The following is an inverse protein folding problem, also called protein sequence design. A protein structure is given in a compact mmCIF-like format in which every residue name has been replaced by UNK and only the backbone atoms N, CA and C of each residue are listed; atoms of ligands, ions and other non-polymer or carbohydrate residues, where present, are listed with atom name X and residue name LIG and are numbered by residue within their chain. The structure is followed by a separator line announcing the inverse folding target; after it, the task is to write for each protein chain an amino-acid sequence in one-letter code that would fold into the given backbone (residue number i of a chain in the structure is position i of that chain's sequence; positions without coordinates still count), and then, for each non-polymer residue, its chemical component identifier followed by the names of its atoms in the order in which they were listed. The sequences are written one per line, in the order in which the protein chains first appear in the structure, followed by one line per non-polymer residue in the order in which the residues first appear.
data_IF_114533217356
#
_entry.id   IF_114533217356
#
_cell.length_a   1.000
_cell.length_b   1.000
_cell.length_c   1.000
_cell.angle_alpha   90.00
_cell.angle_beta   90.00
_cell.angle_gamma   90.00
#
_symmetry.space_group_name_H-M   'P 1'
#
loop_
_entity.id
_entity.type
_entity.pdbx_description
1 polymer ?
#
# COMPACT_ATOMS: atom_id res chain seq x y z
N UNK A 1 -15.78 14.58 -30.24
CA UNK A 1 -13.89 14.16 -30.20
C UNK A 1 -13.41 13.25 -31.96
N UNK A 2 -12.56 13.57 -32.52
CA UNK A 2 -12.15 13.39 -34.41
C UNK A 2 -11.40 11.79 -33.82
N UNK A 3 -11.63 10.88 -34.47
CA UNK A 3 -10.72 10.07 -34.43
C UNK A 3 -9.41 10.24 -34.92
N UNK A 4 -8.70 9.51 -34.66
CA UNK A 4 -6.98 9.42 -35.29
C UNK A 4 -7.20 9.15 -36.92
N UNK A 5 -6.74 10.38 -37.12
CA UNK A 5 -6.42 9.93 -38.60
C UNK A 5 -5.14 9.12 -39.21
N UNK A 6 -5.06 8.79 -40.54
CA UNK A 6 -3.87 7.72 -40.72
C UNK A 6 -2.81 8.56 -40.45
N UNK A 7 -2.40 9.93 -40.98
CA UNK A 7 -1.61 10.68 -40.78
C UNK A 7 -1.12 11.18 -39.66
N UNK A 8 -2.11 10.92 -38.20
CA UNK A 8 -1.56 11.09 -36.96
C UNK A 8 -1.51 10.32 -36.12
N UNK A 9 -1.49 9.07 -36.63
CA UNK A 9 -0.83 7.55 -36.06
C UNK A 9 0.09 7.55 -36.69
N UNK A 10 0.92 7.71 -37.86
CA UNK A 10 2.35 7.63 -38.55
C UNK A 10 3.11 8.61 -37.82
N UNK A 11 2.35 9.81 -37.43
CA UNK A 11 3.56 10.72 -36.86
C UNK A 11 3.67 9.89 -34.93
N UNK A 12 2.54 9.83 -34.71
CA UNK A 12 2.62 9.38 -33.05
C UNK A 12 3.38 8.41 -33.21
N UNK A 13 3.27 7.34 -33.78
CA UNK A 13 4.11 6.21 -33.78
C UNK A 13 5.70 6.09 -33.97
N UNK A 14 5.92 7.16 -34.65
CA UNK A 14 7.24 7.39 -35.33
C UNK A 14 8.42 6.96 -34.63
N UNK A 15 8.26 7.72 -33.16
CA UNK A 15 8.91 7.42 -31.82
C UNK A 15 9.30 6.18 -31.53
N UNK A 16 7.98 5.56 -31.46
CA UNK A 16 8.24 3.77 -31.16
C UNK A 16 8.45 2.55 -32.48
N UNK A 17 8.11 3.21 -33.31
CA UNK A 17 8.81 2.38 -34.61
C UNK A 17 10.48 2.13 -34.26
N UNK A 18 10.98 3.45 -34.52
CA UNK A 18 12.48 3.80 -34.15
C UNK A 18 12.88 3.26 -32.88
N UNK A 19 12.22 3.12 -31.91
CA UNK A 19 12.55 1.75 -30.51
C UNK A 19 12.35 0.10 -30.90
N UNK A 20 12.08 0.01 -32.39
CA UNK A 20 11.51 -1.63 -32.23
C UNK A 20 10.43 -1.96 -32.03
N UNK A 21 9.54 -0.95 -31.43
CA UNK A 21 8.71 -1.27 -31.11
C UNK A 21 7.01 -1.31 -31.74
N UNK A 22 6.52 -2.14 -32.48
CA UNK A 22 5.33 -2.28 -33.18
C UNK A 22 3.93 -1.85 -33.06
N UNK A 23 3.13 -1.26 -33.52
CA UNK A 23 1.44 -1.06 -33.38
C UNK A 23 0.97 -1.74 -33.48
N UNK A 24 0.00 -2.23 -32.25
CA UNK A 24 -1.19 -3.29 -33.08
C UNK A 24 -2.12 -2.27 -33.23
N UNK A 25 -2.80 -2.43 -34.34
CA UNK A 25 -4.05 -1.51 -35.05
C UNK A 25 -5.09 -2.52 -35.57
N UNK A 26 -5.31 -3.81 -34.71
CA UNK A 26 -6.38 -4.05 -34.39
C UNK A 26 -6.64 -4.50 -33.06
N UNK A 27 -6.20 -3.87 -32.15
CA UNK A 27 -6.23 -3.51 -30.25
C UNK A 27 -5.98 -2.28 -30.47
N UNK A 28 -5.52 -1.35 -31.41
CA UNK A 28 -5.65 0.05 -31.18
C UNK A 28 -6.94 0.76 -31.23
N UNK A 29 -7.49 1.97 -30.49
CA UNK A 29 -9.11 2.63 -30.55
C UNK A 29 -8.76 3.57 -31.18
N UNK A 30 -9.54 4.19 -32.52
CA UNK A 30 -8.98 5.19 -33.32
C UNK A 30 -9.96 6.31 -32.52
N UNK A 31 -11.07 5.96 -32.48
CA UNK A 31 -12.17 6.56 -32.05
C UNK A 31 -12.30 7.33 -30.22
N UNK A 32 -11.39 6.60 -29.48
CA UNK A 32 -10.73 6.63 -28.40
C UNK A 32 -9.42 7.28 -28.07
N UNK A 33 -9.27 7.64 -29.46
CA UNK A 33 -7.75 8.23 -29.47
C UNK A 33 -6.17 7.31 -28.65
N UNK A 34 -7.07 6.04 -28.73
CA UNK A 34 -5.81 5.59 -28.07
C UNK A 34 -5.19 4.03 -29.20
N UNK A 35 -3.72 4.28 -28.93
CA UNK A 35 -2.76 3.20 -29.52
C UNK A 35 -2.07 2.86 -29.03
N UNK A 36 -2.39 0.95 -28.92
CA UNK A 36 -1.77 -0.05 -28.41
C UNK A 36 -0.95 -0.75 -29.46
N UNK A 37 0.24 -0.94 -28.47
CA UNK A 37 1.63 -1.81 -29.12
C UNK A 37 1.56 -3.34 -28.40
N UNK A 38 2.08 -3.77 -29.65
CA UNK A 38 2.64 -5.43 -29.83
C UNK A 38 2.97 -5.75 -28.24
N UNK A 39 2.46 -6.66 -27.64
CA UNK A 39 3.74 -7.21 -26.30
C UNK A 39 5.05 -7.77 -26.59
N UNK A 40 5.67 -7.49 -25.52
CA UNK A 40 6.82 -7.79 -25.40
C UNK A 40 7.02 -8.77 -24.19
N UNK A 41 7.72 -9.78 -24.35
CA UNK A 41 7.83 -11.05 -23.18
C UNK A 41 9.74 -10.68 -22.67
N UNK A 42 9.41 -10.49 -21.50
CA UNK A 42 10.27 -10.01 -21.04
C UNK A 42 10.72 -11.49 -19.94
N UNK A 43 11.94 -12.28 -19.86
CA UNK A 43 12.27 -13.64 -19.37
C UNK A 43 11.91 -13.55 -17.70
N UNK A 44 12.07 -14.70 -17.19
CA UNK A 44 12.73 -14.19 -15.53
C UNK A 44 13.65 -14.08 -15.43
N UNK A 45 14.07 -13.67 -14.38
CA UNK A 45 15.26 -13.52 -14.03
C UNK A 45 15.09 -13.53 -12.41
N UNK A 46 16.06 -14.73 -11.74
CA UNK A 46 16.15 -15.19 -10.86
C UNK A 46 16.51 -14.32 -9.44
N UNK A 47 15.87 -13.98 -8.79
CA UNK A 47 15.77 -13.26 -7.48
C UNK A 47 15.14 -11.85 -7.77
N UNK A 48 15.07 -11.58 -8.99
CA UNK A 48 14.47 -10.14 -9.53
C UNK A 48 12.89 -10.00 -9.50
N UNK A 49 12.70 -11.00 -10.68
CA UNK A 49 10.95 -10.81 -11.56
C UNK A 49 10.90 -12.27 -11.98
N UNK A 50 9.50 -12.81 -11.63
CA UNK A 50 8.95 -14.01 -12.97
C UNK A 50 9.07 -13.32 -14.17
N UNK A 51 8.68 -14.41 -15.27
CA UNK A 51 8.69 -13.49 -16.28
C UNK A 51 7.51 -12.68 -16.96
N UNK A 52 7.70 -11.55 -16.96
CA UNK A 52 6.32 -10.61 -17.69
C UNK A 52 6.05 -10.59 -18.82
N UNK A 53 4.94 -10.30 -19.03
CA UNK A 53 4.57 -9.62 -20.46
C UNK A 53 4.47 -8.05 -20.24
N UNK A 54 5.01 -7.77 -20.91
CA UNK A 54 4.81 -5.75 -20.94
C UNK A 54 3.95 -5.51 -22.15
N UNK A 55 2.89 -4.65 -21.87
CA UNK A 55 1.89 -4.37 -22.36
C UNK A 55 1.82 -2.64 -23.04
N UNK A 56 2.12 -1.82 -23.86
CA UNK A 56 2.36 -0.48 -23.88
C UNK A 56 0.88 0.42 -24.51
N UNK A 57 0.05 1.14 -24.38
CA UNK A 57 -0.57 1.87 -24.58
C UNK A 57 -0.25 3.40 -24.52
N UNK A 58 -0.48 4.27 -25.68
CA UNK A 58 -0.16 5.49 -25.80
C UNK A 58 -1.79 6.21 -26.03
N UNK A 59 -1.90 7.06 -25.04
CA UNK A 59 -3.62 8.15 -25.22
C UNK A 59 -3.57 9.32 -26.08
N UNK A 60 -3.41 9.52 -26.27
CA UNK A 60 -3.23 10.81 -27.43
C UNK A 60 -4.76 11.73 -27.61
N UNK A 61 -5.11 12.75 -26.64
CA UNK A 61 -6.72 13.04 -26.56
C UNK A 61 -6.17 14.78 -27.28
N UNK A 62 -7.61 15.35 -28.14
CA UNK A 62 -7.33 16.61 -29.09
C UNK A 62 -7.63 17.42 -27.79
N UNK A 63 -6.06 18.00 -28.08
CA UNK A 63 -5.79 19.09 -27.25
C UNK A 63 -4.97 19.56 -25.91
N UNK A 64 -5.05 18.00 -25.54
CA UNK A 64 -4.27 17.67 -23.82
C UNK A 64 -3.05 16.85 -24.44
N UNK A 65 -2.72 16.36 -22.40
CA UNK A 65 -1.56 16.27 -22.92
C UNK A 65 -1.63 14.57 -23.46
N UNK A 66 -0.32 14.11 -24.01
CA UNK A 66 -0.60 12.94 -24.05
C UNK A 66 0.09 11.86 -23.26
N UNK A 67 -0.63 10.37 -22.62
CA UNK A 67 -0.48 9.96 -21.48
C UNK A 67 -0.10 8.39 -22.08
N UNK A 68 1.16 7.95 -21.80
CA UNK A 68 2.21 6.77 -22.09
C UNK A 68 1.65 6.00 -21.02
N UNK A 69 0.96 4.66 -20.82
CA UNK A 69 1.00 3.73 -19.95
C UNK A 69 1.63 2.01 -20.07
N UNK A 70 2.51 2.08 -19.72
CA UNK A 70 3.76 0.76 -19.18
C UNK A 70 2.99 -0.55 -18.38
N UNK A 71 1.91 -2.12 -19.17
CA UNK A 71 1.67 -2.41 -17.69
C UNK A 71 2.27 -3.32 -17.84
N UNK A 72 3.04 -4.06 -16.45
CA UNK A 72 3.88 -5.54 -16.83
C UNK A 72 2.81 -6.45 -16.00
N UNK A 73 2.46 -7.72 -16.58
CA UNK A 73 1.85 -8.42 -15.86
C UNK A 73 2.72 -9.53 -15.91
N UNK A 74 2.49 -10.84 -14.37
CA UNK A 74 3.28 -11.63 -14.54
C UNK A 74 1.86 -13.33 -14.48
N UNK A 75 1.86 -14.38 -14.50
CA UNK A 75 1.37 -15.38 -14.86
C UNK A 75 0.30 -15.79 -13.34
N UNK A 76 0.82 -15.00 -12.57
CA UNK A 76 0.12 -15.34 -11.07
C UNK A 76 -0.93 -14.27 -10.81
N UNK A 77 -1.11 -13.59 -12.05
CA UNK A 77 -1.82 -12.31 -11.72
C UNK A 77 -1.41 -11.44 -11.31
N UNK A 78 -0.18 -10.88 -10.62
CA UNK A 78 -0.12 -9.71 -10.32
C UNK A 78 0.39 -8.96 -11.70
N UNK A 79 0.02 -7.23 -11.21
CA UNK A 79 -0.09 -6.51 -12.45
C UNK A 79 0.71 -5.05 -11.66
N UNK A 80 1.50 -4.36 -12.59
CA UNK A 80 2.15 -3.42 -12.45
C UNK A 80 1.89 -2.23 -13.56
N UNK A 81 1.69 -1.14 -12.93
CA UNK A 81 1.25 -0.26 -14.00
C UNK A 81 2.09 1.09 -14.20
N UNK A 82 3.08 1.47 -15.19
CA UNK A 82 4.23 2.84 -15.28
C UNK A 82 2.93 3.91 -15.97
N UNK A 83 2.78 4.98 -15.71
CA UNK A 83 2.29 6.02 -16.50
C UNK A 83 3.07 7.22 -16.55
N UNK A 84 3.45 7.84 -17.48
CA UNK A 84 3.72 9.04 -17.93
C UNK A 84 2.87 10.54 -18.49
N UNK A 85 2.69 11.18 -18.32
CA UNK A 85 1.91 12.35 -19.02
C UNK A 85 2.84 13.66 -19.79
N UNK A 86 2.82 13.92 -21.12
CA UNK A 86 3.10 14.54 -21.34
C UNK A 86 2.47 15.17 -22.97
N UNK A 87 3.35 16.72 -23.60
CA UNK A 87 2.99 16.67 -24.74
C UNK A 87 3.78 16.30 -26.03
N UNK A 88 4.97 14.97 -25.80
CA UNK A 88 5.74 14.64 -26.57
C UNK A 88 5.70 13.29 -26.77
N UNK A 89 5.18 12.49 -27.54
CA UNK A 89 5.35 10.95 -27.80
C UNK A 89 6.86 10.26 -27.32
N UNK A 90 7.87 10.57 -28.24
CA UNK A 90 8.98 10.55 -28.06
C UNK A 90 9.88 10.64 -26.70
N UNK A 91 9.80 12.05 -25.81
CA UNK A 91 9.83 12.01 -24.76
C UNK A 91 9.21 11.49 -23.54
N UNK A 92 8.11 10.90 -23.86
CA UNK A 92 7.49 9.86 -23.06
C UNK A 92 7.89 8.63 -23.03
N UNK A 93 8.06 8.11 -24.40
CA UNK A 93 9.23 6.97 -24.58
C UNK A 93 10.02 6.66 -23.66
N UNK A 94 11.09 7.66 -24.18
CA UNK A 94 12.10 7.81 -23.56
C UNK A 94 12.37 7.47 -21.54
N UNK A 95 11.30 8.91 -21.31
CA UNK A 95 10.86 8.72 -19.93
C UNK A 95 10.42 7.38 -19.25
N UNK A 96 9.63 6.86 -19.84
CA UNK A 96 9.25 5.52 -19.48
C UNK A 96 10.44 4.35 -19.47
N UNK A 97 11.04 4.07 -20.71
CA UNK A 97 12.56 3.39 -21.19
C UNK A 97 13.40 3.40 -19.48
N UNK A 98 13.50 4.97 -19.42
CA UNK A 98 14.45 4.69 -18.47
C UNK A 98 14.47 4.50 -16.96
N UNK A 99 13.16 3.93 -16.74
CA UNK A 99 12.37 3.73 -15.47
C UNK A 99 12.88 1.81 -16.02
N UNK A 100 13.71 1.20 -15.41
CA UNK A 100 14.11 -0.38 -15.48
C UNK A 100 12.75 -1.26 -14.77
N UNK A 101 12.90 -2.42 -15.21
CA UNK A 101 11.35 -3.53 -15.17
C UNK A 101 11.61 -3.34 -13.39
N UNK A 102 12.47 -3.66 -13.04
CA UNK A 102 13.05 -4.15 -11.69
C UNK A 102 12.46 -2.99 -10.45
N UNK A 103 12.36 -1.77 -11.06
CA UNK A 103 11.50 -0.78 -10.22
C UNK A 103 10.15 -0.93 -10.41
N UNK A 104 9.46 -1.63 -11.03
CA UNK A 104 7.90 -2.32 -10.68
C UNK A 104 8.03 -3.65 -10.27
N UNK A 105 9.17 -4.24 -10.73
CA UNK A 105 8.68 -5.74 -9.51
C UNK A 105 9.69 -5.54 -9.05
N UNK A 106 9.38 -6.63 -6.98
CA UNK A 106 10.51 -6.59 -6.22
C UNK A 106 10.06 -8.33 -5.90
N UNK A 107 11.27 -8.79 -5.81
CA UNK A 107 11.26 -9.78 -4.58
C UNK A 107 12.10 -10.25 -3.88
N UNK A 108 11.53 -10.95 -2.52
CA UNK A 108 12.24 -11.30 -1.60
C UNK A 108 11.72 -12.92 -0.95
N UNK A 109 12.32 -13.18 -0.09
CA UNK A 109 11.84 -14.36 0.38
C UNK A 109 10.38 -14.78 0.90
N UNK A 110 9.92 -15.53 0.13
CA UNK A 110 8.87 -15.56 0.39
C UNK A 110 7.56 -14.81 -0.14
N UNK A 111 8.29 -13.64 -0.58
CA UNK A 111 6.86 -12.63 -1.29
C UNK A 111 7.41 -11.98 -2.64
N UNK A 112 6.36 -11.55 -3.10
CA UNK A 112 6.83 -11.00 -4.82
C UNK A 112 5.83 -9.72 -5.05
N UNK A 113 6.12 -8.69 -5.01
CA UNK A 113 5.60 -7.49 -5.10
C UNK A 113 5.72 -6.89 -6.79
N UNK A 114 4.75 -6.27 -7.04
CA UNK A 114 4.21 -5.19 -7.98
C UNK A 114 4.54 -3.92 -7.82
N UNK A 115 4.62 -3.20 -7.77
CA UNK A 115 4.85 -1.69 -8.01
C UNK A 115 4.26 -0.70 -8.64
N UNK A 116 2.50 -0.23 -8.74
CA UNK A 116 2.59 0.56 -10.13
C UNK A 116 3.11 2.15 -9.37
N UNK A 117 3.28 3.03 -10.30
CA UNK A 117 3.86 4.37 -10.45
C UNK A 117 3.30 5.27 -11.37
N UNK A 118 3.64 6.72 -11.14
CA UNK A 118 3.84 7.58 -12.41
C UNK A 118 4.88 8.25 -11.85
N UNK A 119 5.17 8.53 -13.38
CA UNK A 119 6.53 9.12 -13.32
C UNK A 119 5.91 10.66 -12.95
N UNK A 120 6.42 11.50 -11.95
CA UNK A 120 6.54 12.88 -11.91
C UNK A 120 7.97 13.79 -11.84
N UNK A 121 9.00 13.36 -11.57
CA UNK A 121 10.10 13.76 -11.96
C UNK A 121 11.31 13.18 -12.96
N UNK A 122 12.57 13.65 -13.04
CA UNK A 122 13.92 12.99 -13.45
C UNK A 122 13.90 11.35 -12.69
N UNK A 123 14.74 10.67 -13.19
CA UNK A 123 15.42 9.01 -12.99
C UNK A 123 16.38 9.86 -11.33
N UNK A 124 16.62 11.06 -12.00
CA UNK A 124 18.21 10.97 -10.65
C UNK A 124 17.42 11.67 -9.64
N UNK A 125 15.98 12.52 -9.37
CA UNK A 125 15.43 12.68 -8.43
C UNK A 125 15.51 11.83 -7.40
N UNK A 126 14.94 12.03 -6.34
CA UNK A 126 14.75 11.04 -4.87
C UNK A 126 13.48 10.02 -5.48
N UNK A 127 14.01 8.83 -5.18
CA UNK A 127 12.82 7.82 -5.44
C UNK A 127 13.42 7.59 -7.27
N UNK A 128 13.59 7.83 -7.72
CA UNK A 128 13.51 7.95 -9.12
C UNK A 128 12.33 8.86 -10.01
N UNK A 129 12.21 9.44 -9.33
CA UNK A 129 11.25 10.41 -9.91
C UNK A 129 9.63 9.65 -9.96
N UNK A 130 9.39 8.69 -9.30
CA UNK A 130 8.41 8.29 -9.28
C UNK A 130 7.18 8.14 -7.85
N UNK A 131 6.50 8.24 -8.61
CA UNK A 131 5.15 8.37 -6.90
C UNK A 131 4.18 7.48 -7.36
N UNK A 132 4.34 6.21 -6.52
CA UNK A 132 3.57 5.02 -6.27
C UNK A 132 2.09 5.52 -6.27
N UNK A 133 1.12 4.55 -6.92
CA UNK A 133 0.35 5.06 -7.38
C UNK A 133 -1.07 3.27 -6.95
N UNK A 134 -0.30 2.33 -6.57
CA UNK A 134 -0.84 0.95 -6.09
C UNK A 134 0.52 -0.02 -6.30
N UNK A 135 0.57 -0.52 -4.97
CA UNK A 135 1.24 -2.12 -4.24
C UNK A 135 0.31 -3.05 -4.17
N UNK A 136 0.91 -3.80 -5.28
CA UNK A 136 0.34 -5.80 -4.65
C UNK A 136 1.23 -6.36 -4.67
N UNK A 137 1.44 -7.25 -3.01
CA UNK A 137 2.39 -8.22 -3.04
C UNK A 137 1.38 -9.53 -2.79
N UNK A 138 2.01 -9.99 -3.38
CA UNK A 138 1.91 -12.08 -2.98
C UNK A 138 2.45 -12.59 -1.95
N UNK A 139 1.85 -12.98 -1.22
CA UNK A 139 2.16 -14.51 -0.12
C UNK A 139 2.07 -15.26 -0.14
N UNK A 140 2.53 -16.64 0.35
CA UNK A 140 1.92 -17.89 0.59
C UNK A 140 0.48 -17.36 1.51
N UNK A 141 -0.98 -17.70 0.76
CA UNK A 141 -2.31 -17.70 1.27
C UNK A 141 -2.40 -16.31 1.58
N UNK A 142 -1.92 -15.47 1.22
CA UNK A 142 -2.54 -13.78 1.15
C UNK A 142 -1.90 -13.07 0.04
N UNK A 143 -2.65 -12.20 0.16
CA UNK A 143 -2.38 -10.87 -0.99
C UNK A 143 -2.94 -9.56 -0.26
N UNK A 144 -1.62 -8.94 0.06
CA UNK A 144 -1.60 -7.36 0.65
C UNK A 144 -1.80 -6.65 -0.47
N UNK A 145 -2.83 -5.13 -0.81
CA UNK A 145 -2.60 -4.40 -1.34
C UNK A 145 -2.48 -3.04 -1.00
N UNK A 146 -2.05 -1.79 -1.64
CA UNK A 146 -1.38 -0.35 -0.83
C UNK A 146 -2.40 0.57 -1.80
N UNK A 147 -3.17 1.41 -1.25
CA UNK A 147 -3.46 2.44 -1.84
C UNK A 147 -2.70 3.60 -1.45
N UNK A 148 -2.58 4.75 -2.51
CA UNK A 148 -2.08 5.98 -1.63
C UNK A 148 -2.98 6.81 -0.81
N UNK A 149 -2.66 7.77 0.10
CA UNK A 149 -3.56 8.00 0.66
C UNK A 149 -4.68 9.21 -1.00
N UNK A 150 -6.29 9.47 -0.35
CA UNK A 150 -7.15 10.27 -1.19
C UNK A 150 -6.10 12.06 -0.55
N UNK A 151 -5.98 12.86 -1.53
CA UNK A 151 -5.97 14.42 -2.01
C UNK A 151 -5.54 14.95 -0.16
N UNK A 152 -6.86 14.86 0.74
CA UNK A 152 -6.84 15.26 2.17
C UNK A 152 -6.25 14.36 3.28
N UNK A 153 -5.90 13.15 2.71
CA UNK A 153 -5.46 11.87 3.90
C UNK A 153 -4.30 12.08 3.92
N UNK A 154 -3.50 11.53 5.20
CA UNK A 154 -2.34 10.84 5.02
C UNK A 154 -2.09 9.65 5.25
N UNK A 155 -3.16 9.02 5.03
CA UNK A 155 -3.30 7.18 5.59
C UNK A 155 -3.65 6.65 3.97
N UNK A 156 -2.08 6.08 3.43
CA UNK A 156 -2.61 5.27 2.67
C UNK A 156 -3.03 3.86 2.92
N UNK A 157 -4.30 3.18 2.04
CA UNK A 157 -5.27 2.18 2.94
C UNK A 157 -3.87 0.78 2.59
N UNK A 158 -3.76 0.06 3.46
CA UNK A 158 -3.56 -1.49 3.38
C UNK A 158 -4.79 -2.51 3.51
N UNK A 159 -5.04 -3.22 2.20
CA UNK A 159 -5.57 -4.56 2.67
C UNK A 159 -5.23 -5.34 2.50
N UNK A 160 -5.15 -6.50 3.33
CA UNK A 160 -4.49 -7.98 3.22
C UNK A 160 -5.46 -8.74 3.36
N UNK A 161 -5.92 -9.44 2.19
CA UNK A 161 -6.88 -10.53 1.46
C UNK A 161 -6.14 -11.88 2.03
N UNK A 162 -6.63 -12.61 2.95
CA UNK A 162 -6.26 -14.00 3.44
C UNK A 162 -7.18 -14.81 1.97
N UNK A 163 -6.07 -15.91 1.56
CA UNK A 163 -6.96 -17.17 0.70
C UNK A 163 -7.90 -17.69 1.74
N UNK A 164 -8.19 -18.07 2.99
CA UNK A 164 -8.93 -19.01 4.05
C UNK A 164 -9.56 -17.35 4.40
N UNK A 165 -10.81 -17.40 4.29
CA UNK A 165 -11.76 -16.43 4.81
C UNK A 165 -12.04 -16.69 6.33
N UNK A 166 -11.48 -17.53 7.29
CA UNK A 166 -11.76 -18.20 8.76
C UNK A 166 -10.16 -17.47 8.93
N UNK A 167 -9.04 -17.30 8.47
CA UNK A 167 -8.14 -16.79 8.73
C UNK A 167 -8.10 -15.64 10.11
N UNK A 168 -7.49 -15.88 11.51
CA UNK A 168 -7.67 -14.85 12.12
C UNK A 168 -5.75 -14.37 12.17
N UNK A 169 -6.17 -12.97 11.94
CA UNK A 169 -5.00 -11.87 12.70
C UNK A 169 -4.62 -11.38 13.59
N UNK A 170 -3.79 -11.21 14.62
CA UNK A 170 -4.19 -9.97 15.60
C UNK A 170 -3.86 -8.67 15.06
N UNK A 171 -4.30 -7.78 15.59
CA UNK A 171 -5.08 -6.29 15.59
C UNK A 171 -3.50 -5.50 15.36
N UNK A 172 -2.46 -5.85 16.28
CA UNK A 172 -1.47 -5.74 16.46
C UNK A 172 -0.33 -5.56 15.41
N UNK A 173 -0.40 -6.79 14.52
CA UNK A 173 0.14 -7.60 13.26
C UNK A 173 1.01 -6.30 12.99
N UNK A 174 0.67 -5.24 12.11
CA UNK A 174 1.33 -4.17 11.68
C UNK A 174 2.26 -3.12 12.16
N UNK A 175 1.37 -2.74 13.66
CA UNK A 175 1.49 -1.74 14.31
C UNK A 175 2.88 -2.24 14.59
N UNK A 176 3.03 -3.76 15.17
CA UNK A 176 3.96 -3.90 15.75
C UNK A 176 5.66 -2.93 15.24
N UNK A 177 5.36 -2.54 13.63
CA UNK A 177 6.26 -2.09 13.16
C UNK A 177 7.11 -0.87 13.51
N UNK A 178 6.23 -0.46 14.14
CA UNK A 178 6.46 1.57 14.70
C UNK A 178 5.16 2.31 14.68
N UNK A 179 5.65 3.31 14.43
CA UNK A 179 4.30 4.52 14.30
C UNK A 179 3.74 4.45 12.84
N UNK A 180 4.52 4.26 11.88
CA UNK A 180 4.02 4.73 10.66
C UNK A 180 2.69 3.54 10.40
N UNK A 181 2.56 2.29 11.08
CA UNK A 181 1.81 1.34 10.82
C UNK A 181 0.32 1.51 11.85
N UNK A 182 -0.51 1.42 11.35
CA UNK A 182 -1.84 1.23 12.08
C UNK A 182 -2.15 0.06 12.44
N UNK A 183 -2.94 -0.43 13.09
CA UNK A 183 -4.01 -1.73 13.94
C UNK A 183 -4.15 -1.94 12.52
N UNK A 184 -4.52 -3.40 12.44
CA UNK A 184 -5.45 -4.56 11.54
C UNK A 184 -6.86 -4.15 11.97
N UNK A 185 -6.99 -3.93 11.08
CA UNK A 185 -9.46 -4.28 11.57
C UNK A 185 -9.87 -5.19 10.32
N UNK A 186 -10.43 -6.29 10.97
CA UNK A 186 -11.28 -7.36 10.34
C UNK A 186 -12.40 -6.43 9.62
N UNK A 187 -12.48 -6.08 8.14
CA UNK A 187 -13.61 -5.79 7.43
C UNK A 187 -13.91 -6.12 6.19
N UNK A 188 -15.28 -6.24 5.54
CA UNK A 188 -15.53 -6.77 4.29
C UNK A 188 -14.62 -8.67 3.78
N UNK A 189 -14.31 -9.00 4.62
CA UNK A 189 -13.57 -10.35 4.62
C UNK A 189 -12.42 -9.90 4.22
N UNK A 190 -11.86 -8.72 4.34
CA UNK A 190 -10.25 -8.76 4.62
C UNK A 190 -9.54 -7.99 5.70
N UNK A 191 -8.84 -8.09 5.81
CA UNK A 191 -8.02 -6.96 7.09
C UNK A 191 -7.21 -5.74 7.22
N UNK A 192 -7.99 -4.75 7.18
CA UNK A 192 -7.84 -3.08 6.82
C UNK A 192 -6.45 -2.78 7.74
N UNK A 193 -5.78 -1.81 7.23
CA UNK A 193 -4.97 -0.97 8.31
C UNK A 193 -4.20 0.02 7.42
N UNK A 194 -3.34 0.80 8.16
CA UNK A 194 -3.02 1.93 7.13
C UNK A 194 -1.20 2.26 6.89
N UNK A 195 -1.22 2.91 5.94
CA UNK A 195 0.31 3.48 6.67
C UNK A 195 -0.06 4.77 6.54
N UNK A 196 0.77 5.66 7.03
CA UNK A 196 1.45 6.91 7.77
C UNK A 196 2.13 7.42 6.58
N UNK A 197 1.74 8.39 5.63
CA UNK A 197 2.47 8.85 4.62
C UNK A 197 3.00 10.38 4.98
N UNK A 198 4.01 11.09 5.27
CA UNK A 198 4.76 12.49 6.00
C UNK A 198 4.98 13.38 4.43
N UNK A 199 4.57 14.02 4.01
CA UNK A 199 4.41 14.58 3.16
C UNK A 199 4.16 13.95 1.62
N UNK A 200 4.19 14.85 0.42
CA UNK A 200 3.70 14.54 -0.65
C UNK A 200 4.89 14.37 -1.78
N UNK A 201 5.92 14.95 -1.27
CA UNK A 201 7.28 15.10 -2.50
C UNK A 201 7.66 13.81 -2.69
N UNK A 202 8.40 13.47 -3.57
CA UNK A 202 9.40 12.41 -4.19
C UNK A 202 9.87 11.62 -2.77
N UNK A 203 10.88 12.18 -2.21
CA UNK A 203 11.25 11.69 -0.76
C UNK A 203 10.07 11.36 0.11
N UNK A 204 8.86 11.45 -0.08
CA UNK A 204 8.21 11.12 0.92
C UNK A 204 7.66 9.55 -0.17
N UNK A 205 7.88 9.74 -1.23
CA UNK A 205 7.14 8.57 -1.61
C UNK A 205 7.99 7.41 -1.81
N UNK A 206 9.34 7.61 -2.06
CA UNK A 206 10.59 7.01 -1.71
C UNK A 206 10.92 6.33 0.22
N UNK A 207 10.21 6.93 0.94
CA UNK A 207 9.88 5.91 2.39
C UNK A 207 8.82 5.24 2.31
N UNK A 208 7.35 5.64 1.23
CA UNK A 208 6.77 4.50 1.83
C UNK A 208 6.92 3.35 0.59
N UNK A 209 7.57 3.03 -0.48
CA UNK A 209 8.28 2.34 -0.77
C UNK A 209 8.63 1.26 0.07
N UNK A 210 9.88 1.76 0.89
CA UNK A 210 10.42 1.33 1.55
C UNK A 210 9.54 0.55 2.74
N UNK A 211 9.17 1.53 3.48
CA UNK A 211 8.06 0.53 4.61
C UNK A 211 7.35 0.09 3.80
N UNK A 212 6.89 -0.44 2.73
CA UNK A 212 5.75 -1.34 1.41
C UNK A 212 6.74 -2.62 1.69
N UNK A 213 8.09 -2.23 1.33
CA UNK A 213 9.16 -3.53 1.11
C UNK A 213 9.35 -4.16 2.61
N UNK A 214 9.32 -3.24 3.47
CA UNK A 214 9.85 -4.09 5.24
C UNK A 214 8.23 -4.47 5.55
N UNK A 215 6.98 -4.18 5.15
CA UNK A 215 6.17 -5.41 5.21
C UNK A 215 5.76 -6.24 5.15
N UNK A 216 6.09 -6.03 3.40
CA UNK A 216 6.41 -7.45 2.92
C UNK A 216 7.35 -8.46 3.66
N UNK A 217 8.61 -8.41 3.90
CA UNK A 217 9.09 -8.87 4.66
C UNK A 217 8.82 -9.06 5.89
N UNK A 218 8.41 -8.46 6.76
CA UNK A 218 7.65 -8.50 8.07
C UNK A 218 6.46 -9.47 7.59
N UNK A 219 5.80 -10.16 6.61
CA UNK A 219 4.55 -10.73 6.67
C UNK A 219 5.26 -12.01 6.49
N UNK A 220 5.93 -12.21 5.47
CA UNK A 220 6.26 -12.91 4.78
C UNK A 220 7.14 -14.36 5.90
N UNK A 221 8.47 -13.51 6.82
CA UNK A 221 8.76 -13.77 7.77
C UNK A 221 7.86 -14.22 8.83
N UNK A 222 6.43 -13.79 9.23
CA UNK A 222 5.59 -13.63 10.51
C UNK A 222 4.75 -15.53 9.52
N UNK A 223 4.25 -15.13 8.66
CA UNK A 223 3.30 -16.26 8.02
C UNK A 223 4.02 -17.60 7.89
N UNK A 224 5.44 -17.84 7.82
CA UNK A 224 6.63 -18.61 7.22
C UNK A 224 6.35 -19.57 9.54
N UNK A 225 6.34 -19.12 10.51
CA UNK A 225 6.55 -19.28 11.64
C UNK A 225 5.11 -19.19 12.19
N UNK A 226 4.97 -20.72 13.15
CA UNK A 226 3.92 -20.77 13.98
C UNK A 226 3.45 -19.21 14.65
N UNK A 227 2.11 -19.05 14.86
CA UNK A 227 1.08 -17.79 15.49
C UNK A 227 1.94 -17.61 17.33
N UNK A 228 2.29 -18.79 17.36
CA UNK A 228 2.27 -18.17 18.93
C UNK A 228 4.53 -17.71 19.21
N UNK A 229 5.28 -17.85 18.06
CA UNK A 229 6.38 -17.15 17.75
C UNK A 229 6.26 -15.82 17.67
N UNK A 230 5.11 -15.19 17.25
CA UNK A 230 5.33 -13.57 16.70
C UNK A 230 4.86 -13.24 18.24
N UNK A 231 3.74 -13.91 19.17
CA UNK A 231 4.31 -13.06 20.25
C UNK A 231 5.14 -13.12 20.80
N UNK A 232 6.26 -14.13 21.19
CA UNK A 232 7.26 -13.93 21.59
C UNK A 232 8.71 -13.24 20.63
N UNK A 233 8.11 -13.05 19.70
CA UNK A 233 9.17 -12.31 19.01
C UNK A 233 8.97 -11.14 19.12
N UNK A 234 7.41 -10.39 19.33
CA UNK A 234 6.81 -9.34 19.26
C UNK A 234 6.84 -8.62 20.56
N UNK A 235 7.05 -9.48 21.76
CA UNK A 235 6.24 -8.78 23.01
C UNK A 235 6.64 -7.81 23.90
N UNK A 236 7.68 -6.79 23.71
CA UNK A 236 7.98 -5.51 23.44
C UNK A 236 6.89 -4.27 22.79
N UNK A 237 7.24 -4.75 21.71
CA UNK A 237 6.70 -4.09 20.60
C UNK A 237 4.69 -4.04 20.50
N UNK A 238 4.78 -5.18 21.18
CA UNK A 238 2.83 -5.40 21.54
C UNK A 238 2.31 -4.83 22.65
N UNK A 239 3.18 -4.47 23.62
CA UNK A 239 2.79 -3.55 24.57
C UNK A 239 3.32 -2.42 24.43
N UNK A 240 3.94 -1.94 23.84
CA UNK A 240 3.96 -0.62 23.18
C UNK A 240 2.91 0.07 22.41
N UNK A 241 2.40 -0.79 21.57
CA UNK A 241 1.08 -0.76 20.73
C UNK A 241 -0.14 -0.24 21.69
N UNK A 242 -0.27 -1.12 22.55
CA UNK A 242 -0.89 -1.17 23.73
C UNK A 242 -1.20 0.00 24.62
N UNK A 243 0.66 0.18 24.47
CA UNK A 243 0.12 1.65 25.92
C UNK A 243 0.22 2.74 24.84
N UNK A 244 0.25 2.78 23.32
CA UNK A 244 0.13 3.60 23.08
C UNK A 244 -1.36 4.20 22.62
N UNK A 245 -2.42 2.89 22.74
CA UNK A 245 -3.35 2.72 22.35
C UNK A 245 -4.57 2.99 23.67
N UNK A 246 -3.65 3.10 25.24
CA UNK A 246 -4.27 3.88 26.10
C UNK A 246 -4.01 5.24 26.52
N UNK A 247 -3.42 5.73 25.61
CA UNK A 247 -3.08 7.14 25.93
C UNK A 247 -4.15 8.33 25.67
N UNK A 248 -5.21 7.91 24.79
CA UNK A 248 -6.07 8.58 25.02
C UNK A 248 -7.38 8.58 26.13
N UNK A 249 -7.90 7.49 26.50
CA UNK A 249 -8.19 6.91 27.30
C UNK A 249 -7.43 7.24 29.15
N UNK A 250 -6.26 7.48 28.95
CA UNK A 250 -5.22 7.40 30.17
C UNK A 250 -5.58 9.18 30.39
N UNK A 251 -5.50 9.76 29.33
CA UNK A 251 -5.43 11.32 29.52
C UNK A 251 -6.87 11.58 29.94
N UNK A 252 -8.16 11.21 29.28
CA UNK A 252 -9.32 11.26 29.51
C UNK A 252 -9.75 10.74 31.02
N UNK A 253 -9.47 10.00 31.58
CA UNK A 253 -9.08 9.29 33.46
C UNK A 253 -8.11 10.66 34.02
N UNK A 254 -6.98 10.80 33.71
CA UNK A 254 -6.43 11.90 34.49
C UNK A 254 -7.19 13.12 34.42
N UNK A 255 -7.91 13.97 33.02
CA UNK A 255 -8.51 15.03 33.40
C UNK A 255 -9.86 14.58 34.62
N UNK A 256 -10.43 13.78 34.36
CA UNK A 256 -11.36 13.42 35.51
C UNK A 256 -11.10 13.33 37.34
N UNK A 257 -9.93 12.86 36.73
CA UNK A 257 -9.14 12.86 38.35
C UNK A 257 -8.63 14.15 38.93
N UNK A 258 -8.25 14.99 37.83
CA UNK A 258 -7.75 16.19 37.68
C UNK A 258 -8.88 17.54 38.52
N UNK A 259 -9.55 17.00 37.64
CA UNK A 259 -11.53 17.90 37.91
C UNK A 259 -11.74 18.00 39.49
N UNK A 260 -11.82 16.70 39.56
CA UNK A 260 -12.11 15.99 41.26
C UNK A 260 -11.32 16.46 42.23
N UNK A 261 -10.02 16.93 42.10
CA UNK A 261 -8.90 17.30 42.69
C UNK A 261 -8.96 18.56 42.97
N UNK A 262 -9.54 19.54 42.13
CA UNK A 262 -9.58 20.66 42.14
C UNK A 262 -10.05 21.74 43.01
N UNK A 263 -11.23 21.45 44.08
CA UNK A 263 -12.07 21.49 45.00
C UNK A 263 -11.46 21.56 46.43
N UNK A 264 -10.61 20.07 46.53
CA UNK A 264 -9.18 19.99 47.20
C UNK A 264 -8.05 20.87 47.62
N UNK A 265 -7.85 21.59 46.27
CA UNK A 265 -6.79 22.24 46.38
C UNK A 265 -7.08 24.19 46.74
N UNK A 266 -6.30 24.37 47.70
CA UNK A 266 -6.83 25.82 48.02
C UNK A 266 -5.75 26.24 47.44
N UNK A 267 -5.89 27.38 46.34
CA UNK A 267 -5.50 27.77 45.52
C UNK A 267 -5.96 29.14 45.41
N UNK A 268 -3.95 29.20 45.83
CA UNK A 268 -3.96 31.46 45.94
C UNK A 268 -4.15 31.90 44.82
N UNK A 269 -5.23 33.36 44.84
CA UNK A 269 -6.03 33.84 43.65
C UNK A 269 -4.94 34.69 42.35
N UNK A 270 -3.77 34.20 42.94
CA UNK A 270 -2.79 34.70 42.46
C UNK A 270 -1.92 33.82 41.34
N UNK A 271 -2.70 32.23 42.02
CA UNK A 271 -1.88 30.99 41.23
C UNK A 271 -1.60 30.73 39.75
N UNK A 272 -0.36 30.76 39.60
CA UNK A 272 -0.62 30.24 37.69
C UNK A 272 -1.26 28.73 37.81
N UNK A 273 -1.07 28.14 38.32
CA UNK A 273 -1.54 26.68 38.61
C UNK A 273 -3.09 26.95 38.50
N UNK A 274 -4.20 27.81 39.32
CA UNK A 274 -5.27 28.12 38.99
C UNK A 274 -5.52 29.21 37.29
N UNK A 275 -4.63 29.58 36.93
CA UNK A 275 -4.91 30.15 35.66
C UNK A 275 -4.94 28.89 34.57
N UNK A 276 -4.02 27.95 34.72
CA UNK A 276 -3.62 26.65 33.65
C UNK A 276 -5.26 25.59 34.03
N UNK A 277 -5.67 25.64 35.12
CA UNK A 277 -6.78 25.18 35.48
C UNK A 277 -8.30 25.55 34.74
N UNK A 278 -8.26 27.06 34.88
CA UNK A 278 -9.65 28.09 34.44
C UNK A 278 -9.29 27.98 32.87
N UNK A 279 -7.79 28.00 32.32
CA UNK A 279 -7.53 27.95 30.42
C UNK A 279 -7.64 26.05 30.01
N UNK A 280 -7.38 24.84 30.93
CA UNK A 280 -7.36 23.91 30.53
C UNK A 280 -8.27 23.16 29.34
N UNK A 281 -9.82 23.51 29.63
CA UNK A 281 -10.56 23.20 28.85
C UNK A 281 -10.46 23.60 27.41
N UNK A 282 -10.21 25.25 26.96
CA UNK A 282 -9.66 25.94 25.66
C UNK A 282 -8.20 24.88 25.00
N UNK A 283 -7.63 24.45 26.15
CA UNK A 283 -6.29 24.49 25.60
C UNK A 283 -6.14 22.66 25.29
N UNK A 284 -7.10 21.69 26.16
CA UNK A 284 -7.44 20.53 25.30
C UNK A 284 -7.66 20.38 24.20
N UNK A 285 -8.91 21.11 23.98
CA UNK A 285 -9.95 21.11 22.93
C UNK A 285 -9.03 21.42 21.64
N UNK A 286 -8.21 22.62 21.71
CA UNK A 286 -7.46 23.20 20.62
C UNK A 286 -5.78 21.66 20.43
N UNK A 287 -5.69 20.77 21.85
CA UNK A 287 -4.95 20.08 21.59
C UNK A 287 -5.03 18.86 21.13
N UNK A 288 -6.58 18.53 21.36
CA UNK A 288 -8.09 17.63 20.60
C UNK A 288 -7.89 17.83 18.73
N UNK A 289 -7.81 19.33 18.29
CA UNK A 289 -8.41 19.28 16.95
C UNK A 289 -6.86 19.39 16.54
N UNK A 290 -5.74 19.65 16.85
CA UNK A 290 -4.19 19.32 16.72
C UNK A 290 -3.93 17.37 16.27
N UNK A 291 -4.69 16.64 16.89
CA UNK A 291 -4.83 15.17 16.83
C UNK A 291 -5.76 14.91 15.42
N UNK A 292 -4.85 14.50 14.69
CA UNK A 292 -5.60 14.34 13.15
C UNK A 292 -5.81 13.09 13.22
N UNK A 293 -6.60 12.29 14.31
CA UNK A 293 -6.95 11.40 14.32
C UNK A 293 -7.92 11.25 15.62
N UNK A 294 -9.90 11.09 15.06
CA UNK A 294 -10.34 10.82 16.26
C UNK A 294 -10.38 9.75 17.29
N UNK A 295 -9.59 10.22 18.39
CA UNK A 295 -8.84 9.43 19.23
C UNK A 295 -9.95 8.29 19.80
N UNK A 296 -10.00 6.96 19.63
CA UNK A 296 -10.89 5.62 20.21
C UNK A 296 -10.42 5.77 21.38
N UNK A 297 -11.52 6.09 22.15
CA UNK A 297 -11.15 5.57 24.00
C UNK A 297 -11.73 4.26 23.61
N UNK A 298 -11.12 3.31 23.92
CA UNK A 298 -11.14 2.04 24.23
C UNK A 298 -10.04 1.96 25.20
N UNK A 299 -10.29 0.55 26.32
CA UNK A 299 -9.46 -0.14 26.56
C UNK A 299 -8.74 -1.09 25.99
N UNK A 300 -8.10 -1.46 25.79
CA UNK A 300 -7.12 -2.20 24.48
C UNK A 300 -7.24 -3.79 25.32
N UNK A 301 -7.34 -4.28 24.34
CA UNK A 301 -7.15 -6.14 25.19
C UNK A 301 -5.03 -6.31 25.29
N UNK A 302 -5.79 -7.16 26.62
CA UNK A 302 -3.89 -7.20 26.98
C UNK A 302 -3.57 -7.95 25.69
N UNK A 303 -2.10 -7.85 25.63
CA UNK A 303 -1.57 -9.06 24.35
C UNK A 303 -1.15 -10.07 24.90
N UNK A 304 -2.16 -11.65 24.49
CA UNK A 304 -2.03 -12.62 24.56
C UNK A 304 -1.48 -13.25 23.91
N UNK A 305 -0.98 -14.28 24.52
CA UNK A 305 -0.38 -15.64 23.24
C UNK A 305 -1.57 -16.06 22.41
N UNK A 306 -1.17 -15.91 21.29
CA UNK A 306 -1.99 -16.42 20.15
C UNK A 306 -2.26 -18.24 20.19
N UNK A 307 -3.30 -18.85 20.26
CA UNK A 307 -3.85 -20.04 20.71
C UNK A 307 -3.63 -21.06 19.44
N UNK A 308 -3.62 -20.66 18.59
CA UNK A 308 -4.11 -21.40 16.63
C UNK A 308 -2.64 -21.59 16.23
N UNK A 309 -3.04 -22.97 16.08
CA UNK A 309 -1.35 -23.82 15.18
C UNK A 309 -1.03 -22.94 14.46
N UNK A 310 -1.68 -22.68 13.38
CA UNK A 310 -1.44 -22.12 11.75
C UNK A 310 -2.14 -20.33 11.94
N UNK A 311 -1.48 -19.80 10.85
CA UNK A 311 -2.03 -18.48 10.44
C UNK A 311 -3.44 -18.70 9.16
N UNK A 312 -3.77 -19.92 8.56
CA UNK A 312 -4.39 -20.53 7.55
C UNK A 312 -5.02 -21.46 8.25
N UNK A 313 -6.43 -21.87 8.65
CA UNK A 313 -6.70 -23.18 8.87
C UNK A 313 -6.42 -24.35 7.83
N UNK A 314 -5.74 -24.93 7.77
CA UNK A 314 -5.25 -26.54 7.32
C UNK A 314 -6.81 -26.71 6.25
N UNK A 315 -6.93 -25.92 5.35
CA UNK A 315 -7.79 -26.32 4.23
C UNK A 315 -7.41 -27.82 3.99
N UNK A 316 -9.09 -28.93 4.73
CA UNK A 316 -8.82 -29.76 3.46
C UNK A 316 -8.31 -29.75 2.06
N UNK A 317 -7.31 -30.77 2.04
CA UNK A 317 -6.83 -30.62 0.64
C UNK A 317 -7.92 -31.74 0.20
N UNK A 318 -8.69 -31.50 -0.27
CA UNK A 318 -8.95 -32.23 -1.08
C UNK A 318 -8.76 -33.62 -1.86
N UNK A 319 -8.67 -34.73 -1.40
CA UNK A 319 -7.65 -35.94 -1.88
C UNK A 319 -8.99 -35.82 -3.11
N UNK A 320 -8.33 -36.23 -4.42
CA UNK A 320 -8.62 -36.61 -5.49
C UNK A 320 -9.80 -37.71 -5.18
N UNK A 321 -10.90 -37.53 -5.33
CA UNK A 321 -11.88 -38.76 -5.54
C UNK A 321 -11.42 -39.24 -6.85
N UNK A 322 -10.62 -40.34 -6.55
CA UNK A 322 -10.30 -41.65 -6.82
C UNK A 322 -11.42 -42.02 -7.09
N UNK A 323 -12.34 -41.93 -8.61
CA UNK A 323 -13.32 -42.89 -9.05
C UNK A 323 -13.34 -43.95 -9.21
N UNK A 324 -13.64 -45.03 -8.38
CA UNK A 324 -13.68 -46.21 -8.23
C UNK A 324 -14.77 -46.95 -9.20
N UNK A 325 -14.58 -46.91 -11.13
CA UNK A 325 -15.03 -47.28 -11.76
C UNK A 325 -15.20 -49.12 -11.14
N UNK A 326 -16.86 -49.29 -10.96
CA UNK A 326 -17.14 -50.56 -10.45
C UNK A 326 -17.62 -51.09 -12.30
N UNK A 327 -17.04 -51.60 -12.77
CA UNK A 327 -17.43 -52.54 -13.78
C UNK A 327 -17.76 -54.07 -13.08
N UNK A 328 -19.38 -54.18 -13.54
CA UNK A 328 -19.99 -55.28 -14.02
C UNK A 328 -21.03 -55.19 -15.14
#
# INVERSE_FOLDING_TARGET
MQPLTHHQIVALVAPFSRAGLQVDLAASQRLERQLAFRPVQHPAVDGTHPALTETLWLLAPEGEPFTLRRVLAASDGLEAELEATGSDAGALLARLAAVPVQRQWRQGPGWVMALSHRVTGSTDAAGGGLQPTRVAVQLPGFRLRWTPPPVHSRLGELRLAAADPQARLPEDLLAVLGYPWTRLVAMDGAWIAHLRQRGNGLGAFAQVEQRLVRTADHLAATFTAPPALFHRRHWGARWRVTGRRSIPALLSLGLVAAAAAVPQLTLAPESVLRMLILNAPPLLLIGFFCLREVPRIEIPPLPRPLRQAAWQAAGDTAAPTTHATLST
#
